data_IF_150848175361
#
_entry.id   IF_150848175361
#
_cell.length_a   1.000
_cell.length_b   1.000
_cell.length_c   1.000
_cell.angle_alpha   90.00
_cell.angle_beta   90.00
_cell.angle_gamma   90.00
#
_symmetry.space_group_name_H-M   'P 1'
#
loop_
_entity.id
_entity.type
_entity.pdbx_description
1 polymer ?
#
# COMPACT_ATOMS: atom_id res chain seq x y z
N UNK A 1 -8.93 2.51 15.54
CA UNK A 1 -10.16 4.01 15.49
C UNK A 1 -10.58 4.50 16.69
N UNK A 2 -11.13 3.78 17.48
CA UNK A 2 -11.31 4.76 19.13
C UNK A 2 -10.66 5.63 18.84
N UNK A 3 -9.19 5.65 19.12
CA UNK A 3 -8.61 6.97 19.90
C UNK A 3 -8.98 7.88 18.55
N UNK A 4 -8.86 7.85 17.68
CA UNK A 4 -9.20 8.61 15.96
C UNK A 4 -10.26 9.66 16.52
N UNK A 5 -11.67 9.10 17.09
CA UNK A 5 -13.23 9.27 17.15
C UNK A 5 -12.37 10.38 17.83
N UNK A 6 -12.28 9.77 19.47
CA UNK A 6 -11.84 10.60 20.47
C UNK A 6 -11.02 11.91 20.12
N UNK A 7 -10.04 11.69 19.38
CA UNK A 7 -9.46 13.68 18.84
C UNK A 7 -10.13 13.98 17.90
N UNK A 8 -11.43 13.91 17.66
CA UNK A 8 -12.00 14.02 16.12
C UNK A 8 -13.15 14.79 16.84
N UNK A 9 -13.64 14.48 17.23
CA UNK A 9 -15.12 14.63 17.76
C UNK A 9 -15.85 15.76 18.24
N UNK A 10 -14.95 16.62 18.88
CA UNK A 10 -15.56 18.04 19.09
C UNK A 10 -14.58 19.17 18.33
N UNK A 11 -14.20 18.92 17.19
CA UNK A 11 -13.85 19.22 16.14
C UNK A 11 -14.00 19.01 14.65
N UNK A 12 -14.02 20.45 14.14
CA UNK A 12 -14.22 20.50 12.72
C UNK A 12 -13.71 19.91 11.80
N UNK A 13 -12.68 18.66 12.19
CA UNK A 13 -11.67 18.24 11.36
C UNK A 13 -12.61 17.38 10.75
N UNK A 14 -12.33 17.08 9.13
CA UNK A 14 -12.72 16.78 8.36
C UNK A 14 -11.60 15.39 7.87
N UNK A 15 -11.97 14.25 7.43
CA UNK A 15 -10.99 13.15 7.55
C UNK A 15 -11.03 13.02 6.13
N UNK A 16 -9.84 12.81 5.19
CA UNK A 16 -9.80 11.79 4.01
C UNK A 16 -9.14 10.69 4.45
N UNK A 17 -9.99 9.51 4.33
CA UNK A 17 -9.46 7.98 4.49
C UNK A 17 -9.01 7.83 2.91
N UNK A 18 -7.82 7.43 2.89
CA UNK A 18 -6.77 6.16 1.44
C UNK A 18 -7.30 4.79 2.11
N UNK A 19 -8.15 4.16 1.53
CA UNK A 19 -8.29 3.28 1.54
C UNK A 19 -8.04 2.05 0.46
N UNK A 20 -7.57 2.32 -0.15
CA UNK A 20 -6.73 1.80 -1.48
C UNK A 20 -6.47 0.22 -1.81
N UNK A 21 -6.28 -0.31 -0.24
CA UNK A 21 -5.39 -1.31 0.24
C UNK A 21 -6.90 -2.06 0.48
N UNK A 22 -7.33 -1.81 0.49
CA UNK A 22 -9.25 -2.58 1.57
C UNK A 22 -9.11 -4.09 1.68
N UNK A 23 -8.86 -4.62 0.50
CA UNK A 23 -9.28 -6.21 0.21
C UNK A 23 -7.50 -6.87 -0.23
N UNK A 24 -6.75 -6.30 0.10
CA UNK A 24 -5.14 -6.59 0.45
C UNK A 24 -4.21 -6.78 1.93
N UNK A 25 -5.67 -7.30 2.81
CA UNK A 25 -5.09 -7.77 4.23
C UNK A 25 -5.24 -9.16 4.37
N UNK A 26 -4.55 -9.28 5.18
CA UNK A 26 -3.68 -11.01 5.49
C UNK A 26 -3.53 -10.97 6.63
N UNK A 27 -2.81 -12.31 7.51
CA UNK A 27 -2.36 -12.42 8.28
C UNK A 27 -3.72 -12.72 9.79
N UNK A 28 -4.47 -12.90 9.30
CA UNK A 28 -5.97 -13.00 10.18
C UNK A 28 -6.62 -11.48 10.73
N UNK A 29 -6.08 -10.75 10.02
CA UNK A 29 -6.22 -9.33 10.27
C UNK A 29 -7.19 -8.92 9.67
N UNK A 30 -8.61 -7.86 9.82
CA UNK A 30 -9.60 -7.48 9.30
C UNK A 30 -9.03 -6.03 8.60
N UNK A 31 -9.87 -5.29 7.70
CA UNK A 31 -9.40 -3.46 7.06
C UNK A 31 -10.20 -3.04 8.10
N UNK A 32 -9.39 -2.13 8.60
CA UNK A 32 -10.30 -1.10 9.39
C UNK A 32 -10.99 0.20 8.67
N UNK A 33 -11.94 -0.11 8.33
CA UNK A 33 -12.58 1.46 7.35
C UNK A 33 -13.17 2.43 8.45
N UNK A 34 -13.02 3.57 7.87
CA UNK A 34 -13.91 4.77 8.42
C UNK A 34 -15.24 4.54 8.28
N UNK A 35 -15.92 3.77 7.41
CA UNK A 35 -16.89 3.90 7.08
C UNK A 35 -17.54 2.60 7.80
N UNK A 36 -17.39 2.11 9.13
CA UNK A 36 -17.46 1.22 10.01
C UNK A 36 -17.80 1.94 11.32
N UNK A 37 -17.72 3.40 10.80
CA UNK A 37 -17.59 3.98 12.33
C UNK A 37 -18.59 5.16 12.10
N UNK A 38 -19.81 5.17 12.69
CA UNK A 38 -20.47 6.82 11.59
C UNK A 38 -20.03 7.69 12.45
N UNK A 39 -19.32 7.99 13.27
CA UNK A 39 -18.65 9.20 13.61
C UNK A 39 -18.05 9.65 13.11
N UNK A 40 -17.00 8.95 12.34
CA UNK A 40 -15.90 9.16 11.28
C UNK A 40 -16.53 9.57 9.85
N UNK A 41 -17.25 8.68 9.85
CA UNK A 41 -17.80 8.51 8.32
C UNK A 41 -18.68 9.90 8.03
N UNK A 42 -19.17 10.15 9.03
CA UNK A 42 -20.36 12.06 9.18
C UNK A 42 -19.24 12.66 8.42
N UNK A 43 -18.17 13.01 8.56
CA UNK A 43 -16.90 13.72 8.37
C UNK A 43 -15.67 13.47 7.61
N UNK A 44 -16.56 12.38 6.81
CA UNK A 44 -14.91 12.00 6.01
C UNK A 44 -15.52 11.61 4.45
N UNK A 45 -14.41 11.90 3.30
CA UNK A 45 -13.91 11.51 2.36
C UNK A 45 -13.22 9.81 2.18
N UNK A 46 -13.78 8.91 1.99
CA UNK A 46 -12.87 7.53 1.78
C UNK A 46 -13.24 7.30 0.27
N UNK A 47 -11.45 6.95 -0.27
CA UNK A 47 -11.24 6.90 -0.98
C UNK A 47 -10.30 5.39 -1.68
N UNK A 48 -10.99 4.83 -2.83
CA UNK A 48 -10.56 3.48 -3.33
C UNK A 48 -9.88 3.33 -4.42
N UNK A 49 -9.44 2.30 -4.62
CA UNK A 49 -8.60 1.83 -6.05
C UNK A 49 -8.73 0.44 -6.81
N UNK A 50 -9.66 0.85 -7.87
CA UNK A 50 -9.57 -0.46 -8.48
C UNK A 50 -8.20 -0.71 -9.19
N UNK A 51 -7.25 0.37 -9.33
CA UNK A 51 -5.74 0.33 -9.72
C UNK A 51 -5.01 -1.10 -8.94
N UNK A 52 -5.14 -0.94 -7.61
CA UNK A 52 -4.08 -1.12 -6.10
C UNK A 52 -4.92 -2.73 -6.59
N UNK A 53 -6.34 -3.11 -6.62
CA UNK A 53 -7.19 -4.51 -6.20
C UNK A 53 -6.96 -5.22 -7.80
N UNK A 54 -7.29 -4.71 -8.67
CA UNK A 54 -7.52 -5.59 -10.31
C UNK A 54 -6.27 -5.42 -10.80
N UNK A 55 -4.87 -4.93 -10.22
CA UNK A 55 -3.48 -4.28 -11.38
C UNK A 55 -3.46 -3.88 -12.21
N UNK A 56 -4.70 -2.89 -12.32
CA UNK A 56 -4.88 -1.99 -13.47
C UNK A 56 -4.67 -0.60 -13.21
N UNK A 57 -3.43 -0.03 -12.41
CA UNK A 57 -2.76 1.29 -11.91
C UNK A 57 -3.38 2.04 -13.11
N UNK A 58 -2.52 1.70 -14.27
CA UNK A 58 -2.72 2.93 -15.23
C UNK A 58 -4.11 2.65 -15.82
N UNK A 59 -5.40 2.44 -15.51
CA UNK A 59 -6.52 2.83 -15.56
C UNK A 59 -7.07 4.29 -14.95
N UNK A 60 -6.05 4.61 -14.04
CA UNK A 60 -6.43 5.74 -12.68
C UNK A 60 -7.98 5.76 -13.18
N UNK A 61 -8.91 4.78 -12.40
CA UNK A 61 -9.94 4.79 -11.78
C UNK A 61 -9.96 4.18 -10.78
N UNK A 62 -10.96 5.03 -9.45
CA UNK A 62 -10.85 4.44 -8.10
C UNK A 62 -12.09 5.20 -8.14
N UNK A 63 -12.72 5.00 -6.86
CA UNK A 63 -13.83 5.91 -6.06
C UNK A 63 -14.05 6.10 -4.92
N UNK A 64 -14.98 7.29 -4.53
CA UNK A 64 -14.87 7.67 -3.05
C UNK A 64 -16.21 7.73 -2.50
N UNK A 65 -16.31 7.38 -1.09
CA UNK A 65 -17.52 7.22 -0.83
C UNK A 65 -18.00 8.18 0.23
N UNK A 66 -18.37 9.12 0.86
CA UNK A 66 -18.66 10.04 1.47
C UNK A 66 -19.99 10.57 1.84
N UNK A 67 -20.59 11.10 2.98
CA UNK A 67 -22.39 11.99 3.76
C UNK A 67 -22.70 12.81 2.11
N UNK A 68 -23.91 12.86 2.17
CA UNK A 68 -24.81 13.22 0.89
C UNK A 68 -24.14 14.98 0.45
N UNK A 69 -23.87 15.60 1.54
CA UNK A 69 -23.25 16.91 1.68
C UNK A 69 -22.02 16.66 1.31
N UNK A 70 -21.24 16.28 1.66
CA UNK A 70 -19.86 16.27 0.96
C UNK A 70 -19.86 15.34 -0.07
N UNK A 71 -20.62 14.71 -0.78
CA UNK A 71 -20.46 14.23 -2.19
C UNK A 71 -21.28 15.07 -3.07
N UNK A 72 -22.26 15.88 -2.40
CA UNK A 72 -22.38 17.06 -3.43
C UNK A 72 -21.37 17.68 -4.11
N UNK A 73 -20.25 18.63 -2.48
CA UNK A 73 -19.65 19.77 -2.77
C UNK A 73 -18.49 19.15 -3.74
N UNK A 74 -17.90 17.72 -3.77
CA UNK A 74 -16.99 17.12 -4.30
C UNK A 74 -17.40 17.02 -6.16
N UNK A 75 -18.78 17.10 -6.16
CA UNK A 75 -19.43 16.58 -7.31
C UNK A 75 -19.07 17.87 -8.24
N UNK A 76 -19.09 19.23 -7.25
CA UNK A 76 -19.02 20.32 -8.24
C UNK A 76 -17.63 20.44 -8.85
N UNK A 77 -16.27 20.41 -7.70
CA UNK A 77 -15.05 20.60 -7.95
C UNK A 77 -14.61 19.09 -9.20
N UNK A 78 -14.93 18.01 -8.89
CA UNK A 78 -14.81 17.21 -10.10
C UNK A 78 -15.28 17.52 -11.49
N UNK A 79 -16.77 17.79 -11.66
CA UNK A 79 -17.24 18.74 -13.23
C UNK A 79 -15.66 19.51 -13.46
N UNK A 80 -15.29 20.17 -12.47
CA UNK A 80 -14.16 21.05 -13.67
C UNK A 80 -12.86 20.97 -13.19
N UNK A 81 -12.69 19.40 -12.68
CA UNK A 81 -11.19 19.06 -12.27
C UNK A 81 -10.74 17.61 -13.28
N UNK A 82 -11.99 17.22 -13.61
CA UNK A 82 -11.77 15.60 -13.99
C UNK A 82 -12.72 15.07 -15.25
N UNK A 83 -14.10 16.59 -15.17
CA UNK A 83 -14.69 16.45 -15.22
C UNK A 83 -16.44 14.90 -15.66
N UNK A 84 -15.01 13.80 -16.70
CA UNK A 84 -15.74 12.36 -17.20
C UNK A 84 -14.51 11.65 -16.88
N UNK A 85 -14.76 10.32 -15.90
CA UNK A 85 -13.52 9.42 -15.65
C UNK A 85 -13.96 8.36 -17.07
N UNK A 86 -12.76 7.84 -17.75
CA UNK A 86 -12.97 6.62 -18.88
C UNK A 86 -13.95 5.90 -18.70
N UNK A 87 -15.61 6.18 -19.39
CA UNK A 87 -16.43 5.37 -19.25
C UNK A 87 -16.24 3.44 -19.67
N UNK A 88 -15.52 3.43 -20.96
CA UNK A 88 -15.42 1.77 -21.44
C UNK A 88 -15.12 1.32 -20.44
N UNK A 89 -14.05 2.06 -19.34
CA UNK A 89 -13.36 1.34 -18.53
C UNK A 89 -13.96 0.99 -17.11
N UNK A 90 -14.79 2.05 -16.62
CA UNK A 90 -15.83 2.06 -15.95
C UNK A 90 -17.19 0.85 -16.27
N UNK A 91 -17.19 0.72 -17.49
CA UNK A 91 -18.38 -1.00 -17.79
C UNK A 91 -17.40 -2.10 -17.61
N UNK A 92 -15.89 -1.99 -18.07
CA UNK A 92 -15.53 -3.16 -18.05
C UNK A 92 -15.24 -3.70 -16.44
N UNK A 93 -15.18 -2.60 -15.58
CA UNK A 93 -14.76 -2.94 -14.09
C UNK A 93 -16.71 -3.42 -13.35
N UNK A 94 -17.05 -2.65 -13.94
CA UNK A 94 -18.88 -2.89 -12.95
C UNK A 94 -18.50 -4.61 -13.64
N UNK A 95 -18.63 -4.83 -14.82
CA UNK A 95 -18.79 -6.24 -15.40
C UNK A 95 -18.41 -7.26 -14.51
N UNK A 96 -16.91 -6.79 -14.33
CA UNK A 96 -15.49 -7.85 -13.75
C UNK A 96 -16.44 -7.53 -11.90
N UNK A 97 -16.66 -6.63 -11.16
CA UNK A 97 -17.03 -6.69 -9.97
C UNK A 97 -18.10 -7.79 -9.57
N UNK A 98 -19.20 -8.42 -10.53
CA UNK A 98 -19.92 -8.94 -10.36
C UNK A 98 -19.18 -10.55 -10.28
N UNK A 99 -18.18 -10.42 -9.94
CA UNK A 99 -17.03 -11.72 -9.33
C UNK A 99 -16.54 -11.36 -8.27
N UNK A 100 -16.67 -11.61 -7.44
CA UNK A 100 -16.34 -11.43 -6.09
C UNK A 100 -15.04 -12.51 -5.40
N UNK A 101 -15.21 -13.04 -6.33
CA UNK A 101 -13.82 -14.28 -5.89
C UNK A 101 -12.28 -13.10 -6.79
N UNK A 102 -13.37 -12.47 -7.56
CA UNK A 102 -11.81 -11.87 -8.02
C UNK A 102 -10.98 -10.79 -7.24
N UNK A 103 -12.07 -10.72 -5.95
CA UNK A 103 -11.00 -9.65 -5.29
C UNK A 103 -10.83 -10.20 -3.62
N UNK A 104 -11.64 -11.29 -3.51
CA UNK A 104 -12.04 -11.55 -2.02
C UNK A 104 -10.72 -12.94 -1.78
N UNK A 105 -10.29 -13.28 -2.98
CA UNK A 105 -9.05 -14.11 -2.74
C UNK A 105 -7.68 -13.51 -2.82
N UNK A 106 -7.37 -11.95 -2.91
CA UNK A 106 -6.10 -11.08 -3.20
C UNK A 106 -5.53 -11.62 -1.85
N UNK A 107 -6.32 -11.58 -0.40
CA UNK A 107 -5.36 -11.21 0.70
C UNK A 107 -4.70 -12.59 0.94
N UNK A 108 -5.26 -13.60 0.41
CA UNK A 108 -4.82 -14.85 0.65
C UNK A 108 -3.61 -15.13 -0.29
N UNK A 109 -3.50 -14.75 -1.53
CA UNK A 109 -2.61 -14.70 -2.71
C UNK A 109 -1.56 -14.03 -2.12
N UNK A 110 -1.23 -12.61 -1.63
CA UNK A 110 -0.38 -12.12 -1.24
C UNK A 110 0.22 -12.62 0.19
N UNK A 111 -0.54 -12.82 1.03
CA UNK A 111 0.00 -13.41 1.90
C UNK A 111 1.26 -14.61 1.38
N UNK A 112 0.40 -15.75 0.91
CA UNK A 112 1.47 -16.56 0.18
C UNK A 112 2.73 -16.26 -0.56
N UNK A 113 2.76 -14.97 -1.32
CA UNK A 113 3.92 -14.48 -1.65
C UNK A 113 4.24 -13.91 -0.85
N UNK A 114 4.22 -13.04 0.37
CA UNK A 114 4.89 -12.63 1.21
C UNK A 114 5.35 -13.44 1.86
N UNK A 115 5.20 -14.71 2.66
CA UNK A 115 5.69 -15.66 2.85
C UNK A 115 6.91 -16.43 2.15
N UNK A 116 6.53 -16.94 1.03
CA UNK A 116 7.48 -16.64 -0.20
C UNK A 116 8.70 -15.99 -0.21
N UNK A 117 8.68 -14.67 -0.24
CA UNK A 117 9.34 -13.85 -0.26
C UNK A 117 10.37 -14.01 1.14
N UNK A 118 9.82 -13.61 2.12
CA UNK A 118 10.58 -13.78 3.60
C UNK A 118 11.28 -14.82 3.42
N UNK A 119 10.80 -16.11 3.01
CA UNK A 119 11.67 -17.24 3.04
C UNK A 119 12.93 -16.96 2.16
N UNK A 120 12.87 -16.22 0.84
CA UNK A 120 13.99 -16.37 0.20
C UNK A 120 14.76 -15.58 0.87
N UNK A 121 14.38 -14.09 1.59
CA UNK A 121 15.07 -13.02 1.91
C UNK A 121 15.75 -13.29 3.53
N UNK A 122 15.03 -14.58 3.87
CA UNK A 122 15.75 -15.36 5.31
C UNK A 122 17.72 -15.69 4.70
N UNK A 123 18.05 -15.80 3.39
CA UNK A 123 19.51 -16.12 3.41
C UNK A 123 20.23 -14.50 3.61
N UNK A 124 19.69 -13.61 3.76
CA UNK A 124 20.34 -11.97 3.46
C UNK A 124 20.25 -11.77 5.50
N UNK A 125 20.82 -11.09 6.31
CA UNK A 125 21.18 -10.07 7.15
C UNK A 125 19.80 -9.45 7.74
N UNK A 126 19.02 -8.77 6.28
CA UNK A 126 18.04 -8.14 6.59
C UNK A 126 16.81 -8.66 7.34
N UNK A 127 16.66 -7.87 8.43
CA UNK A 127 15.41 -8.38 9.43
C UNK A 127 13.93 -7.51 9.18
N UNK A 128 13.19 -8.77 8.72
CA UNK A 128 12.05 -8.43 8.24
C UNK A 128 11.27 -7.61 9.58
N UNK A 129 10.24 -6.59 9.16
CA UNK A 129 9.25 -6.06 10.10
C UNK A 129 7.25 -6.68 10.02
N UNK A 130 6.94 -6.63 11.02
CA UNK A 130 5.35 -7.45 11.07
C UNK A 130 4.48 -6.51 9.89
N UNK A 131 4.39 -7.15 9.28
CA UNK A 131 3.40 -7.03 7.76
C UNK A 131 1.85 -7.43 7.80
N UNK A 132 1.05 -7.09 7.50
CA UNK A 132 -0.32 -7.44 7.69
C UNK A 132 -1.15 -7.02 6.53
N UNK A 133 -0.82 -6.47 5.37
CA UNK A 133 -1.46 -5.94 4.41
C UNK A 133 -0.82 -5.12 3.32
N UNK A 134 -1.41 -4.73 2.39
CA UNK A 134 -0.32 -3.75 1.18
C UNK A 134 0.65 -5.19 0.34
N UNK A 135 1.09 -4.84 -0.25
CA UNK A 135 2.42 -6.05 -1.48
C UNK A 135 3.77 -5.19 -0.86
N UNK A 136 3.87 -4.54 0.18
CA UNK A 136 5.37 -4.49 0.62
C UNK A 136 5.53 -4.82 1.70
N UNK A 137 6.72 -5.15 1.62
CA UNK A 137 7.02 -5.53 3.16
C UNK A 137 8.77 -5.07 3.53
N UNK A 138 8.57 -4.30 5.07
CA UNK A 138 9.21 -3.68 5.30
C UNK A 138 10.81 -4.54 5.65
N UNK A 139 11.78 -3.98 5.88
CA UNK A 139 12.90 -4.66 6.15
C UNK A 139 14.00 -3.66 7.08
N UNK A 140 14.26 -4.22 7.98
CA UNK A 140 15.40 -3.18 8.68
C UNK A 140 16.72 -3.74 8.94
N UNK A 141 17.92 -2.67 8.38
CA UNK A 141 19.00 -2.94 8.19
C UNK A 141 19.89 -2.46 9.39
N UNK A 142 19.61 -1.99 10.52
CA UNK A 142 20.14 -1.71 12.25
C UNK A 142 20.92 -2.57 12.29
N UNK A 143 22.43 -2.12 12.30
CA UNK A 143 23.53 -2.61 12.84
C UNK A 143 24.22 -3.05 11.41
N UNK A 144 23.70 -3.38 10.30
CA UNK A 144 24.24 -3.33 9.12
C UNK A 144 25.41 -2.66 8.48
N UNK A 145 24.67 -1.35 8.09
CA UNK A 145 25.29 -0.32 8.25
C UNK A 145 25.06 0.97 8.48
N UNK A 146 25.60 2.14 9.06
CA UNK A 146 25.69 3.48 8.96
C UNK A 146 25.27 4.41 8.03
N UNK A 147 24.98 4.17 6.81
CA UNK A 147 25.05 4.20 5.85
C UNK A 147 23.24 5.33 5.99
N UNK A 148 22.55 6.51 5.51
CA UNK A 148 20.93 6.82 5.34
C UNK A 148 20.83 5.40 4.61
N UNK A 149 18.95 5.32 4.42
CA UNK A 149 17.89 5.00 3.73
C UNK A 149 18.28 5.45 2.55
N UNK A 150 18.35 6.44 2.16
CA UNK A 150 18.35 6.54 0.64
C UNK A 150 19.59 6.33 0.11
N UNK A 151 21.21 6.42 0.91
CA UNK A 151 22.55 6.18 0.33
C UNK A 151 22.41 4.41 0.13
N UNK A 152 22.35 3.73 0.94
CA UNK A 152 21.67 2.48 0.89
C UNK A 152 20.99 1.88 -0.38
N UNK A 153 19.76 2.36 -0.44
CA UNK A 153 19.41 2.25 -1.22
C UNK A 153 19.39 2.34 -3.18
N UNK A 154 19.99 3.49 -2.87
CA UNK A 154 20.68 3.65 -4.42
C UNK A 154 22.22 2.75 -4.45
N UNK A 155 23.05 2.28 -3.16
CA UNK A 155 23.94 1.56 -3.34
C UNK A 155 23.47 0.06 -4.07
N UNK A 156 22.46 -0.41 -2.96
CA UNK A 156 21.72 -1.82 -3.31
C UNK A 156 21.41 -1.64 -5.35
N UNK A 157 20.53 -0.63 -5.63
CA UNK A 157 20.43 -0.53 -6.92
C UNK A 157 21.59 -0.35 -8.09
N UNK A 158 22.66 0.31 -7.64
CA UNK A 158 23.85 0.31 -8.66
C UNK A 158 25.09 -1.15 -8.41
N UNK A 159 25.11 -1.78 -7.25
CA UNK A 159 25.73 -2.68 -6.98
C UNK A 159 25.17 -3.97 -6.91
N UNK A 160 23.72 -3.95 -6.16
CA UNK A 160 23.16 -5.36 -6.30
C UNK A 160 22.10 -5.35 -7.42
N UNK A 161 21.92 -4.46 -8.12
CA UNK A 161 21.11 -4.17 -9.42
C UNK A 161 19.69 -4.81 -8.23
N UNK A 162 19.03 -4.09 -6.94
CA UNK A 162 18.02 -4.33 -6.27
C UNK A 162 18.00 -3.11 -6.31
N UNK A 163 16.48 -2.70 -6.83
CA UNK A 163 15.54 -1.48 -6.03
C UNK A 163 14.77 -1.69 -4.92
N UNK A 164 15.30 -0.91 -3.92
CA UNK A 164 14.13 -0.13 -2.56
C UNK A 164 13.68 0.65 -2.24
N UNK A 165 12.86 0.93 -1.80
CA UNK A 165 12.20 2.36 -0.88
C UNK A 165 12.79 2.72 0.09
N UNK A 166 13.65 3.86 0.59
CA UNK A 166 13.64 4.31 1.87
C UNK A 166 12.72 4.57 2.23
N UNK A 167 12.45 4.41 3.90
CA UNK A 167 11.20 4.85 4.38
C UNK A 167 11.09 6.48 4.71
N UNK A 168 12.56 6.91 4.89
CA UNK A 168 13.03 8.15 5.42
C UNK A 168 12.04 9.28 4.23
N UNK A 169 11.73 9.08 3.10
CA UNK A 169 11.31 9.60 2.23
C UNK A 169 10.02 9.94 2.02
N UNK A 170 9.48 9.24 3.16
CA UNK A 170 7.74 9.82 3.68
C UNK A 170 7.90 10.59 4.89
N UNK A 171 8.67 10.90 5.17
CA UNK A 171 8.92 11.38 6.87
C UNK A 171 9.72 13.27 6.24
N UNK A 172 8.53 13.92 6.56
CA UNK A 172 9.00 15.57 6.03
C UNK A 172 10.67 16.03 6.71
N UNK A 173 11.00 15.53 8.16
CA UNK A 173 11.94 15.65 8.63
C UNK A 173 13.10 15.01 8.13
N UNK A 174 12.91 13.57 7.28
CA UNK A 174 13.58 12.65 6.66
C UNK A 174 13.85 11.88 8.07
N UNK A 175 13.30 11.58 9.22
CA UNK A 175 13.57 10.61 9.96
C UNK A 175 14.26 9.13 9.27
N UNK A 176 15.63 8.58 9.83
CA UNK A 176 16.27 7.43 9.44
C UNK A 176 15.53 6.45 10.67
N UNK A 177 15.08 5.54 9.97
CA UNK A 177 14.52 4.22 10.80
C UNK A 177 15.80 3.15 10.33
N UNK A 178 16.47 3.06 9.80
CA UNK A 178 17.03 1.99 9.03
C UNK A 178 16.29 1.11 8.47
N UNK A 179 14.85 1.15 7.42
CA UNK A 179 14.16 0.36 7.71
C UNK A 179 14.39 0.79 5.95
N UNK A 180 14.09 -0.50 5.11
CA UNK A 180 13.97 -0.53 3.28
C UNK A 180 12.84 -1.52 2.92
N UNK A 181 11.71 -0.10 1.79
CA UNK A 181 10.49 -1.16 1.41
C UNK A 181 10.64 -1.46 0.13
N UNK A 182 10.65 -3.05 0.27
CA UNK A 182 10.50 -3.92 -0.83
C UNK A 182 9.03 -4.00 -1.15
N UNK A 183 8.93 -4.22 -2.64
CA UNK A 183 7.93 -4.55 -3.39
C UNK A 183 7.76 -6.57 -3.49
N UNK A 184 6.34 -7.06 -3.14
CA UNK A 184 7.12 -8.69 -3.53
C UNK A 184 5.58 -8.86 -4.24
N UNK A 185 5.02 -7.46 -5.37
CA UNK A 185 4.06 -8.28 -5.94
C UNK A 185 4.86 -8.27 -7.21
N UNK A 186 5.89 -9.52 -7.48
CA UNK A 186 6.39 -9.49 -8.60
C UNK A 186 6.04 -11.17 -8.48
N UNK A 187 6.50 -11.62 -9.89
CA UNK A 187 6.78 -12.99 -10.36
C UNK A 187 7.71 -13.46 -9.59
N UNK A 188 7.60 -14.83 -9.10
CA UNK A 188 8.74 -15.66 -8.19
C UNK A 188 10.13 -15.76 -9.09
N UNK A 189 10.24 -15.89 -10.18
CA UNK A 189 11.73 -15.56 -10.84
C UNK A 189 12.43 -14.62 -10.43
N UNK A 190 11.46 -13.33 -10.56
CA UNK A 190 11.95 -12.08 -9.72
C UNK A 190 12.43 -11.96 -8.63
N UNK A 191 11.04 -12.38 -7.62
CA UNK A 191 11.76 -12.55 -6.12
C UNK A 191 12.68 -13.18 -5.63
N UNK A 192 13.27 -14.30 -6.67
CA UNK A 192 14.27 -15.57 -6.04
C UNK A 192 15.57 -14.59 -6.81
N UNK A 193 15.98 -14.11 -8.06
CA UNK A 193 16.95 -13.58 -8.51
C UNK A 193 17.27 -12.22 -7.41
N UNK A 194 16.06 -11.37 -7.39
CA UNK A 194 16.39 -10.43 -6.28
C UNK A 194 17.08 -10.65 -4.93
N UNK A 195 16.44 -11.89 -3.90
CA UNK A 195 17.19 -12.12 -2.85
C UNK A 195 18.33 -12.57 -2.99
N UNK A 196 18.53 -13.78 -4.28
CA UNK A 196 19.85 -14.23 -4.22
C UNK A 196 21.23 -13.35 -4.52
N UNK A 197 20.94 -12.10 -5.42
CA UNK A 197 21.73 -11.03 -5.39
C UNK A 197 22.04 -10.19 -4.17
N UNK A 198 21.16 -10.03 -3.36
CA UNK A 198 21.21 -9.16 -2.10
C UNK A 198 21.80 -10.45 -1.09
N UNK A 199 22.03 -11.75 -0.94
CA UNK A 199 22.18 -12.45 -0.43
C UNK A 199 23.95 -12.16 -1.05
N UNK A 200 23.65 -12.52 -2.10
CA UNK A 200 25.36 -12.54 -2.22
C UNK A 200 26.57 -11.15 -2.02
N UNK A 201 25.08 -9.88 -2.12
CA UNK A 201 26.16 -8.91 -1.27
C UNK A 201 25.83 -8.38 -0.38
N UNK A 202 25.31 -9.12 0.97
CA UNK A 202 25.64 -9.11 2.12
C UNK A 202 26.74 -9.97 2.99
N UNK A 203 27.23 -11.28 1.87
CA UNK A 203 27.90 -12.35 2.39
C UNK A 203 29.04 -12.41 1.40
N UNK A 204 29.54 -11.32 0.47
CA UNK A 204 30.57 -10.95 -0.31
C UNK A 204 31.46 -9.31 0.29
#
# INVERSE_FOLDING_TARGET
MQELIAIVRDTPIIIVSDEVYEHLIFGGKQHQSVLRYPELFERSFVSFSFGKVYNCTGWKLGYSISPALFTTEFRKVHQFNCFSCHNPMQVALAKFLQSEAAYQSLGAVLERKQQYFQTLMAATPLKPLPTYGSYFQLYSFEGLSEESEADLAIRLTKEAGVATIPTSAFYTDGTDQKVLRFCFAKKEETLKAAAKKLAAYFHG
#
